data_IF_440359218945
#
_entry.id   IF_440359218945
#
_cell.length_a   1.000
_cell.length_b   1.000
_cell.length_c   1.000
_cell.angle_alpha   90.00
_cell.angle_beta   90.00
_cell.angle_gamma   90.00
#
_symmetry.space_group_name_H-M   'P 1'
#
loop_
_entity.id
_entity.type
_entity.pdbx_description
1 polymer ?
#
# COMPACT_ATOMS: atom_id res chain seq x y z
N UNK A 1 60.25 -46.56 30.61
CA UNK A 1 59.16 -46.41 29.53
C UNK A 1 57.86 -46.40 30.12
N UNK A 2 56.66 -45.62 29.83
CA UNK A 2 55.42 -45.76 29.27
C UNK A 2 55.09 -44.24 30.65
N UNK A 3 55.11 -43.33 29.66
CA UNK A 3 54.18 -42.18 29.60
C UNK A 3 53.48 -41.91 30.88
N UNK A 4 53.10 -40.49 31.33
CA UNK A 4 52.31 -39.64 31.75
C UNK A 4 51.38 -39.29 30.69
N UNK A 5 50.11 -39.47 30.46
CA UNK A 5 49.42 -38.89 29.32
C UNK A 5 47.85 -38.30 29.34
N UNK A 6 47.42 -39.02 31.05
CA UNK A 6 46.18 -39.42 31.15
C UNK A 6 45.58 -38.05 31.73
N UNK A 7 45.81 -36.72 32.03
CA UNK A 7 45.82 -35.71 32.92
C UNK A 7 45.46 -34.22 32.09
N UNK A 8 45.87 -34.48 30.64
CA UNK A 8 45.78 -33.12 29.83
C UNK A 8 44.92 -33.40 28.79
N UNK A 9 44.25 -34.15 28.69
CA UNK A 9 43.04 -34.23 27.82
C UNK A 9 41.62 -34.10 28.17
N UNK A 10 41.84 -33.86 30.15
CA UNK A 10 39.97 -33.60 30.13
C UNK A 10 39.82 -32.04 30.35
N UNK A 11 41.16 -31.05 30.16
CA UNK A 11 40.36 -29.94 30.26
C UNK A 11 41.01 -28.70 29.22
N UNK A 12 40.99 -29.66 27.79
CA UNK A 12 40.69 -29.05 26.78
C UNK A 12 39.22 -29.13 25.68
N UNK A 13 38.65 -30.04 26.28
CA UNK A 13 37.69 -30.04 25.70
C UNK A 13 36.09 -29.12 26.31
N UNK A 14 36.84 -27.73 27.39
CA UNK A 14 35.33 -27.19 28.41
C UNK A 14 35.57 -25.84 27.94
N UNK A 15 36.26 -25.05 26.50
CA UNK A 15 37.12 -23.72 26.51
C UNK A 15 36.11 -23.68 25.14
N UNK A 16 35.65 -24.86 24.26
CA UNK A 16 34.92 -24.46 22.98
C UNK A 16 33.42 -23.84 23.16
N UNK A 17 32.83 -24.00 24.03
CA UNK A 17 31.29 -23.34 24.77
C UNK A 17 31.11 -22.28 24.43
N UNK A 18 32.19 -20.91 24.30
CA UNK A 18 32.28 -19.83 23.89
C UNK A 18 30.72 -19.51 22.99
N UNK A 19 29.71 -19.43 23.46
CA UNK A 19 28.77 -18.54 22.82
C UNK A 19 28.70 -18.11 21.45
N UNK A 20 28.25 -18.88 20.68
CA UNK A 20 28.12 -18.63 19.10
C UNK A 20 26.28 -18.59 19.47
N UNK A 21 25.80 -17.36 19.36
CA UNK A 21 24.45 -16.92 18.98
C UNK A 21 24.04 -18.19 18.21
N UNK A 22 23.22 -18.91 17.75
CA UNK A 22 23.04 -19.64 16.48
C UNK A 22 22.41 -18.61 16.00
N UNK A 23 22.86 -18.73 14.65
CA UNK A 23 22.06 -18.10 13.27
C UNK A 23 20.73 -18.58 13.06
N UNK A 24 20.27 -19.14 13.81
CA UNK A 24 18.79 -20.04 13.28
C UNK A 24 18.20 -19.26 14.71
N UNK A 25 18.37 -19.50 15.73
CA UNK A 25 17.62 -18.41 17.13
C UNK A 25 17.29 -17.16 16.75
N UNK A 26 18.69 -16.21 16.00
CA UNK A 26 18.24 -15.18 15.32
C UNK A 26 17.41 -14.86 14.36
N UNK A 27 17.64 -15.50 13.29
CA UNK A 27 16.79 -16.43 12.38
C UNK A 27 15.62 -16.03 12.41
N UNK A 28 14.91 -17.05 13.30
CA UNK A 28 13.94 -17.42 14.03
C UNK A 28 12.72 -16.06 14.60
N UNK A 29 14.23 -15.42 15.70
CA UNK A 29 13.52 -14.15 16.42
C UNK A 29 13.22 -12.74 15.28
N UNK A 30 14.18 -12.97 14.16
CA UNK A 30 13.86 -11.79 12.87
C UNK A 30 12.52 -11.77 12.35
N UNK A 31 12.25 -13.09 11.83
CA UNK A 31 10.97 -13.59 11.53
C UNK A 31 9.70 -13.33 12.00
N UNK A 32 9.89 -13.21 13.68
CA UNK A 32 8.75 -13.39 14.70
C UNK A 32 8.51 -12.25 14.91
N UNK A 33 9.37 -11.57 15.15
CA UNK A 33 9.25 -9.46 14.88
C UNK A 33 8.73 -9.04 13.91
N UNK A 34 9.33 -9.62 12.53
CA UNK A 34 8.59 -9.23 10.91
C UNK A 34 6.93 -9.35 11.22
N UNK A 35 6.45 -10.83 11.77
CA UNK A 35 5.26 -10.86 12.13
C UNK A 35 4.66 -9.94 12.66
N UNK A 36 5.04 -9.87 14.26
CA UNK A 36 4.43 -8.91 14.91
C UNK A 36 4.14 -7.47 14.46
N UNK A 37 5.18 -6.90 13.81
CA UNK A 37 5.64 -5.77 13.41
C UNK A 37 3.73 -5.68 12.28
N UNK A 38 4.02 -6.21 11.75
CA UNK A 38 3.05 -6.74 10.47
C UNK A 38 1.63 -6.49 10.73
N UNK A 39 1.63 -7.62 11.71
CA UNK A 39 0.40 -7.93 12.31
C UNK A 39 -0.45 -6.21 13.39
N UNK A 40 0.89 -5.95 14.02
CA UNK A 40 0.49 -4.84 14.75
C UNK A 40 0.03 -3.52 13.60
N UNK A 41 0.54 -3.24 12.53
CA UNK A 41 0.17 -2.25 11.83
C UNK A 41 -0.97 -2.79 11.13
N UNK A 42 -1.63 -3.66 10.41
CA UNK A 42 -2.76 -4.34 10.21
C UNK A 42 -3.98 -4.12 11.28
N UNK A 43 -3.24 -4.46 12.36
CA UNK A 43 -4.74 -4.34 13.64
C UNK A 43 -4.75 -2.96 13.92
N UNK A 44 -3.96 -2.23 14.14
CA UNK A 44 -3.96 -0.94 13.99
C UNK A 44 -5.16 0.12 12.39
N UNK A 45 -4.43 -0.17 11.37
CA UNK A 45 -5.65 0.38 10.19
C UNK A 45 -7.46 -0.20 10.72
N UNK A 46 -6.89 -1.47 11.30
CA UNK A 46 -8.31 -2.43 11.33
C UNK A 46 -9.40 -1.36 12.31
N UNK A 47 -8.69 -1.12 13.55
CA UNK A 47 -8.97 0.12 14.39
C UNK A 47 -9.03 1.03 14.16
N UNK A 48 -8.55 1.64 13.43
CA UNK A 48 -9.39 3.16 12.77
C UNK A 48 -10.33 2.83 12.06
N UNK A 49 -11.02 1.69 11.11
CA UNK A 49 -12.04 1.21 10.63
C UNK A 49 -13.09 1.22 11.55
N UNK A 50 -12.91 0.51 12.94
CA UNK A 50 -13.46 0.35 13.75
C UNK A 50 -14.09 1.96 14.80
N UNK A 51 -13.34 2.92 14.72
CA UNK A 51 -13.27 3.51 15.29
C UNK A 51 -14.35 4.97 14.13
N UNK A 52 -13.78 4.29 12.91
CA UNK A 52 -14.69 4.94 11.80
C UNK A 52 -16.25 4.81 11.93
N UNK A 53 -16.40 3.70 11.94
CA UNK A 53 -17.86 2.57 12.25
C UNK A 53 -18.59 3.43 13.44
N UNK A 54 -18.36 3.94 14.37
CA UNK A 54 -18.37 4.26 15.62
C UNK A 54 -18.54 5.69 15.92
N UNK A 55 -17.92 6.78 14.71
CA UNK A 55 -17.86 8.16 14.50
C UNK A 55 -17.05 8.61 15.81
N UNK A 56 -15.80 7.59 16.17
CA UNK A 56 -14.28 8.01 16.75
C UNK A 56 -13.63 8.64 15.90
N UNK A 57 -12.68 9.87 16.48
CA UNK A 57 -11.66 10.14 15.42
C UNK A 57 -10.73 9.31 14.93
N UNK A 58 -10.37 9.04 14.11
CA UNK A 58 -9.25 7.79 13.41
C UNK A 58 -8.00 8.75 14.44
N UNK A 59 -7.19 7.73 14.54
CA UNK A 59 -5.18 8.50 15.28
C UNK A 59 -4.53 7.29 14.55
N UNK A 60 -3.64 7.71 14.17
CA UNK A 60 -2.55 6.50 13.01
C UNK A 60 -1.04 6.57 14.52
N UNK A 61 -0.87 6.00 14.76
CA UNK A 61 0.39 5.41 15.05
C UNK A 61 1.56 4.47 14.30
N UNK A 62 2.90 4.63 13.99
CA UNK A 62 3.40 3.87 13.85
C UNK A 62 4.19 3.61 14.74
N UNK A 63 4.80 1.94 14.56
CA UNK A 63 6.17 1.65 15.59
C UNK A 63 7.31 2.05 14.76
N UNK A 64 7.81 2.44 14.98
CA UNK A 64 8.96 3.54 14.14
C UNK A 64 10.17 2.46 14.38
N UNK A 65 10.77 1.74 15.51
CA UNK A 65 11.76 0.60 15.75
C UNK A 65 10.76 -0.44 16.82
N UNK A 66 11.39 -1.89 16.91
CA UNK A 66 11.40 -2.36 18.40
C UNK A 66 12.78 -3.41 18.36
N UNK A 67 13.28 -2.47 19.29
CA UNK A 67 14.49 -3.14 20.15
C UNK A 67 14.61 -4.39 20.35
N UNK A 68 15.03 -5.47 20.39
CA UNK A 68 14.79 -6.75 21.63
C UNK A 68 16.26 -7.25 21.97
N UNK A 69 16.34 -6.75 23.13
CA UNK A 69 17.69 -7.45 23.74
C UNK A 69 17.56 -8.70 24.67
N UNK A 70 18.24 -9.52 24.04
CA UNK A 70 18.31 -11.50 24.77
C UNK A 70 19.48 -11.53 25.70
N UNK A 71 19.00 -12.28 26.80
CA UNK A 71 20.21 -11.67 27.92
C UNK A 71 20.43 -13.65 27.87
N UNK A 72 20.93 -14.16 27.35
CA UNK A 72 21.46 -15.47 27.58
C UNK A 72 22.17 -16.29 28.47
N UNK A 73 21.68 -15.96 30.06
CA UNK A 73 22.47 -16.80 31.24
C UNK A 73 22.34 -18.59 31.28
N UNK A 74 23.50 -18.67 31.36
CA UNK A 74 23.87 -20.36 31.39
C UNK A 74 24.95 -19.95 32.62
N UNK A 75 24.00 -20.70 33.80
CA UNK A 75 24.10 -20.58 35.01
C UNK A 75 24.88 -22.58 35.38
N UNK A 76 26.09 -22.90 35.58
CA UNK A 76 26.50 -24.23 35.79
C UNK A 76 27.49 -23.97 37.13
N UNK A 77 26.49 -24.46 37.93
CA UNK A 77 27.28 -24.19 39.31
C UNK A 77 27.17 -26.30 40.38
N UNK A 78 28.46 -25.91 40.94
CA UNK A 78 28.57 -27.17 41.68
C UNK A 78 27.96 -26.85 43.39
N UNK A 79 27.19 -26.86 43.79
CA UNK A 79 27.08 -26.86 45.16
C UNK A 79 27.18 -28.08 45.76
N UNK A 80 28.50 -27.85 46.45
CA UNK A 80 28.87 -29.11 47.20
C UNK A 80 27.85 -28.67 48.57
N UNK A 81 27.20 -29.77 49.49
CA UNK A 81 27.40 -29.38 51.02
C UNK A 81 28.41 -30.27 51.64
N UNK A 82 28.61 -29.49 52.36
CA UNK A 82 29.79 -30.01 53.88
C UNK A 82 28.81 -30.69 54.75
N UNK A 83 28.63 -31.69 54.52
CA UNK A 83 27.95 -32.70 55.75
C UNK A 83 29.37 -33.06 56.94
N UNK A 84 29.07 -33.72 57.88
CA UNK A 84 29.54 -34.27 59.16
C UNK A 84 30.84 -35.14 58.75
N UNK A 85 30.78 -35.97 57.78
CA UNK A 85 31.10 -36.99 57.32
C UNK A 85 31.60 -37.27 55.79
N UNK A 86 33.25 -37.10 55.52
CA UNK A 86 33.62 -37.25 54.22
C UNK A 86 33.10 -37.79 52.83
N UNK A 87 31.97 -38.81 53.49
CA UNK A 87 31.30 -40.32 52.81
C UNK A 87 30.56 -40.11 52.06
N UNK A 88 29.63 -38.53 52.87
CA UNK A 88 28.19 -38.57 52.64
C UNK A 88 28.10 -36.91 51.61
N UNK A 89 29.22 -36.86 51.24
CA UNK A 89 28.90 -35.43 50.72
C UNK A 89 28.39 -35.01 49.15
N UNK A 90 27.36 -35.41 48.86
CA UNK A 90 27.06 -35.42 47.37
C UNK A 90 26.89 -34.49 46.57
N UNK A 91 27.98 -33.97 45.55
CA UNK A 91 28.42 -33.55 44.80
C UNK A 91 26.96 -33.15 43.90
N UNK A 92 26.32 -32.03 44.11
CA UNK A 92 25.20 -31.75 43.00
C UNK A 92 25.71 -30.89 42.15
N UNK A 93 25.35 -31.31 41.01
CA UNK A 93 26.06 -30.65 40.02
C UNK A 93 24.62 -29.97 39.03
N UNK A 94 24.42 -28.67 39.39
CA UNK A 94 23.16 -28.11 38.75
C UNK A 94 23.48 -27.65 37.56
N UNK A 95 22.51 -27.45 36.12
CA UNK A 95 22.85 -27.07 35.07
C UNK A 95 21.50 -25.92 35.14
N UNK A 96 21.57 -24.72 34.59
CA UNK A 96 20.15 -23.92 34.77
C UNK A 96 20.85 -23.14 33.49
N UNK A 97 19.95 -23.05 32.66
CA UNK A 97 19.81 -22.35 31.20
C UNK A 97 18.01 -21.21 31.26
N UNK A 98 19.03 -20.37 31.40
CA UNK A 98 17.50 -18.98 31.25
C UNK A 98 18.19 -17.98 30.30
N UNK A 99 17.18 -17.61 29.59
CA UNK A 99 16.38 -16.74 28.59
C UNK A 99 15.40 -15.43 28.72
N UNK A 100 16.47 -14.28 28.97
CA UNK A 100 15.55 -13.42 29.02
C UNK A 100 15.50 -12.33 28.21
N UNK A 101 14.17 -12.35 27.70
CA UNK A 101 14.18 -11.29 26.61
C UNK A 101 13.56 -10.01 26.90
N UNK A 102 13.83 -8.52 26.51
CA UNK A 102 13.49 -7.50 26.75
C UNK A 102 13.35 -6.59 25.74
N UNK A 103 12.26 -6.65 24.96
CA UNK A 103 11.78 -5.93 23.87
C UNK A 103 11.47 -4.09 24.40
N UNK A 104 11.77 -3.38 23.72
CA UNK A 104 11.66 -1.82 23.81
C UNK A 104 10.93 -1.53 22.48
N UNK A 105 9.78 -1.41 22.86
CA UNK A 105 9.11 -0.71 21.62
C UNK A 105 9.15 0.96 21.45
N UNK A 106 9.27 1.25 20.62
CA UNK A 106 9.21 2.45 20.39
C UNK A 106 8.46 3.27 19.30
N UNK A 107 7.26 3.91 20.16
CA UNK A 107 6.14 4.00 19.23
C UNK A 107 6.24 5.34 18.90
N UNK A 108 6.21 5.73 18.07
CA UNK A 108 5.67 7.42 17.31
C UNK A 108 4.47 7.37 16.73
N UNK A 109 3.34 8.53 17.46
CA UNK A 109 2.39 8.78 17.56
C UNK A 109 2.89 9.79 15.88
N UNK A 110 1.86 9.36 14.88
CA UNK A 110 2.11 10.43 13.91
C UNK A 110 0.33 11.03 13.95
N UNK A 111 1.60 12.06 14.64
CA UNK A 111 0.50 13.51 15.15
C UNK A 111 1.37 14.89 14.35
N UNK A 112 0.55 15.90 14.07
CA UNK A 112 0.83 16.76 13.62
C UNK A 112 -0.31 17.32 12.10
N UNK A 113 0.16 19.45 11.96
CA UNK A 113 -0.57 19.50 10.72
C UNK A 113 -0.28 18.71 9.37
N UNK A 114 0.88 18.55 9.32
CA UNK A 114 0.84 18.27 7.62
C UNK A 114 0.62 16.62 7.83
N UNK A 115 0.54 15.48 8.66
CA UNK A 115 -0.26 14.45 8.58
C UNK A 115 -1.71 14.40 8.85
N UNK A 116 -2.19 15.37 9.00
CA UNK A 116 -3.59 15.45 9.22
C UNK A 116 -4.00 16.24 7.68
N UNK A 117 -3.41 17.14 7.30
CA UNK A 117 -3.29 17.53 6.12
C UNK A 117 -3.44 16.33 4.92
N UNK A 118 -2.52 15.42 4.73
CA UNK A 118 -2.39 14.18 4.08
C UNK A 118 -3.39 13.55 3.82
N UNK A 119 -3.79 12.87 4.98
CA UNK A 119 -5.05 12.15 5.40
C UNK A 119 -6.20 12.46 4.60
N UNK A 120 -6.37 13.76 4.99
CA UNK A 120 -7.79 14.59 4.67
C UNK A 120 -7.75 15.11 2.75
N UNK A 121 -6.59 14.84 2.80
CA UNK A 121 -6.53 15.34 0.77
C UNK A 121 -7.02 14.36 0.25
N UNK A 122 -7.53 14.22 -0.62
CA UNK A 122 -7.81 13.65 -1.97
C UNK A 122 -6.29 12.70 -2.20
N UNK A 123 -6.63 11.48 -2.67
CA UNK A 123 -5.16 10.79 -3.24
C UNK A 123 -5.41 11.77 -4.83
N UNK A 124 -3.67 11.60 -5.38
CA UNK A 124 -3.70 12.02 -6.44
C UNK A 124 -3.34 11.15 -7.63
N UNK A 125 -3.56 11.61 -8.77
CA UNK A 125 -3.79 10.49 -10.05
C UNK A 125 -2.70 9.52 -10.27
N UNK A 126 -1.63 10.43 -9.85
CA UNK A 126 -0.44 9.83 -9.78
C UNK A 126 0.05 8.21 -8.83
N UNK A 127 -0.92 8.36 -7.70
CA UNK A 127 -1.03 7.48 -6.94
C UNK A 127 -1.71 6.39 -7.28
N UNK A 128 -2.59 6.82 -8.05
CA UNK A 128 -3.55 5.68 -8.98
C UNK A 128 -2.74 4.90 -9.77
N UNK A 129 -2.44 5.89 -10.36
CA UNK A 129 -1.39 5.06 -11.92
C UNK A 129 -0.42 4.28 -11.26
N UNK A 130 0.78 4.31 -9.94
CA UNK A 130 1.16 3.49 -9.07
C UNK A 130 0.86 2.76 -9.38
N UNK A 131 0.00 2.22 -8.82
CA UNK A 131 -1.19 1.34 -7.87
C UNK A 131 -1.83 0.16 -9.04
N UNK A 132 -1.81 1.09 -10.35
CA UNK A 132 -2.68 0.06 -11.49
C UNK A 132 -1.23 -0.59 -12.25
N UNK A 133 0.33 0.38 -12.18
CA UNK A 133 0.82 -0.38 -12.82
C UNK A 133 1.91 -1.54 -11.80
N UNK A 134 1.60 -1.67 -10.57
CA UNK A 134 1.60 -2.76 -9.80
C UNK A 134 0.96 -3.89 -10.25
N UNK A 135 -0.38 -4.33 -11.08
CA UNK A 135 -1.01 -5.08 -11.07
C UNK A 135 -2.02 -5.46 -10.79
N UNK A 136 -2.82 -4.42 -9.76
CA UNK A 136 -3.56 -4.49 -8.74
C UNK A 136 -4.50 -4.79 -9.81
N UNK A 137 -5.89 -5.01 -8.83
CA UNK A 137 -7.41 -4.87 -9.67
C UNK A 137 -8.25 -4.06 -9.41
N UNK A 138 -7.88 -3.61 -11.11
CA UNK A 138 -8.74 -1.78 -11.40
C UNK A 138 -9.81 -1.67 -10.52
N UNK A 139 -11.09 -2.48 -10.63
CA UNK A 139 -12.54 -2.40 -10.02
C UNK A 139 -12.08 -2.68 -8.69
N UNK A 140 -11.37 -2.57 -7.94
CA UNK A 140 -10.91 -3.12 -5.94
C UNK A 140 -10.39 -1.81 -5.90
N UNK A 141 -9.63 -1.39 -6.73
CA UNK A 141 -8.61 0.27 -6.43
C UNK A 141 -9.68 1.44 -7.02
N UNK A 142 -10.62 1.20 -7.93
CA UNK A 142 -11.58 2.48 -8.28
C UNK A 142 -12.84 2.15 -7.26
N UNK A 143 -12.99 0.84 -6.55
CA UNK A 143 -14.44 0.97 -5.48
C UNK A 143 -13.86 1.48 -3.96
N UNK A 144 -12.51 1.90 -3.49
CA UNK A 144 -11.69 1.94 -2.45
C UNK A 144 -11.63 3.18 -2.69
N UNK A 145 -10.79 3.98 -4.27
CA UNK A 145 -10.29 4.87 -4.10
C UNK A 145 -10.80 6.37 -4.88
N UNK A 146 -12.13 5.61 -5.76
CA UNK A 146 -12.80 6.88 -6.47
C UNK A 146 -14.07 6.91 -5.49
N UNK A 147 -14.42 8.42 -5.35
CA UNK A 147 -15.79 8.90 -4.42
C UNK A 147 -17.09 8.42 -5.70
N UNK A 148 -16.66 8.92 -6.81
CA UNK A 148 -17.74 8.69 -7.65
C UNK A 148 -16.88 9.07 -9.28
N UNK A 149 -17.89 9.19 -10.31
CA UNK A 149 -17.41 9.27 -11.60
C UNK A 149 -18.61 10.63 -12.26
N UNK A 150 -17.89 11.79 -12.50
CA UNK A 150 -18.82 12.83 -13.19
C UNK A 150 -18.74 12.58 -14.83
N UNK A 151 -19.91 11.96 -15.03
CA UNK A 151 -20.28 11.76 -16.60
C UNK A 151 -20.50 12.80 -17.61
N UNK A 152 -20.01 13.43 -18.64
CA UNK A 152 -20.38 14.09 -19.73
C UNK A 152 -21.51 13.66 -20.74
N UNK A 153 -22.58 14.10 -20.46
CA UNK A 153 -23.78 13.29 -21.30
C UNK A 153 -24.22 14.98 -21.96
N UNK A 154 -24.50 14.79 -23.34
CA UNK A 154 -25.49 15.69 -24.29
C UNK A 154 -25.02 17.06 -23.85
N UNK A 155 -24.22 17.57 -23.19
CA UNK A 155 -23.75 18.72 -22.99
C UNK A 155 -24.05 19.10 -21.03
N UNK A 156 -24.54 18.16 -20.40
CA UNK A 156 -24.89 18.31 -18.95
C UNK A 156 -23.60 17.39 -18.70
N UNK A 157 -23.69 17.25 -17.27
CA UNK A 157 -22.68 16.53 -16.37
C UNK A 157 -23.41 15.83 -15.16
N UNK A 158 -23.31 14.39 -15.36
CA UNK A 158 -24.29 13.78 -14.55
C UNK A 158 -22.88 13.34 -13.41
N UNK A 159 -23.17 13.87 -12.02
CA UNK A 159 -22.46 12.32 -10.62
C UNK A 159 -22.66 11.37 -10.14
N UNK A 160 -22.06 10.25 -10.64
CA UNK A 160 -22.61 8.90 -10.43
C UNK A 160 -21.45 8.70 -8.98
N UNK A 161 -22.27 8.52 -7.72
CA UNK A 161 -21.67 8.28 -6.52
C UNK A 161 -21.22 7.24 -6.00
N UNK A 162 -20.34 6.42 -5.50
CA UNK A 162 -19.69 5.73 -5.30
C UNK A 162 -20.55 5.62 -3.66
N UNK A 163 -21.56 5.85 -3.00
CA UNK A 163 -22.41 5.51 -1.84
C UNK A 163 -23.48 4.82 -2.04
N UNK A 164 -24.00 3.69 -1.87
CA UNK A 164 -24.65 2.70 -1.90
C UNK A 164 -26.71 3.28 -1.35
N UNK A 165 -26.18 4.41 -0.60
CA UNK A 165 -27.79 4.98 -0.29
C UNK A 165 -28.22 5.49 -1.41
N UNK A 166 -27.53 6.03 -2.67
CA UNK A 166 -27.82 6.55 -4.01
C UNK A 166 -28.21 5.41 -4.69
N UNK A 167 -29.26 4.93 -4.89
CA UNK A 167 -28.91 3.28 -5.41
C UNK A 167 -28.92 3.27 -6.84
N UNK A 168 -29.62 4.11 -7.54
CA UNK A 168 -29.03 4.32 -9.16
C UNK A 168 -27.83 4.82 -9.39
N UNK A 169 -27.20 6.17 -8.79
CA UNK A 169 -26.31 6.58 -8.78
C UNK A 169 -24.95 5.20 -8.66
N UNK A 170 -25.30 4.88 -7.53
CA UNK A 170 -24.14 4.01 -7.83
C UNK A 170 -24.48 2.27 -8.09
N UNK A 171 -25.57 1.92 -9.08
CA UNK A 171 -25.31 0.97 -9.87
C UNK A 171 -24.76 1.19 -10.90
N UNK A 172 -24.87 2.69 -11.31
CA UNK A 172 -24.41 2.72 -12.82
C UNK A 172 -23.03 3.18 -12.67
N UNK A 173 -22.12 3.70 -11.23
CA UNK A 173 -20.94 3.98 -10.77
C UNK A 173 -20.37 2.39 -11.09
N UNK A 174 -20.62 1.41 -10.23
CA UNK A 174 -20.47 0.12 -10.22
C UNK A 174 -20.12 -0.83 -11.69
N UNK A 175 -21.19 0.01 -12.68
CA UNK A 175 -20.98 -0.69 -14.03
C UNK A 175 -20.11 -0.01 -14.71
N UNK A 176 -19.98 1.34 -14.63
CA UNK A 176 -18.78 2.18 -15.62
C UNK A 176 -17.26 1.28 -15.07
N UNK A 177 -17.21 0.63 -13.74
CA UNK A 177 -16.16 0.29 -13.11
C UNK A 177 -15.75 -0.80 -13.77
N UNK A 178 -16.66 -1.89 -13.82
CA UNK A 178 -16.68 -3.33 -14.36
C UNK A 178 -16.63 -3.14 -15.83
N UNK A 179 -17.19 -2.18 -16.60
CA UNK A 179 -16.33 -2.07 -18.10
C UNK A 179 -15.01 -1.30 -17.77
N UNK A 180 -15.01 -0.70 -17.18
CA UNK A 180 -13.27 -0.76 -17.29
C UNK A 180 -12.57 -1.65 -16.89
N UNK A 181 -13.39 -2.09 -15.54
CA UNK A 181 -12.23 -3.26 -15.50
C UNK A 181 -12.05 -4.42 -16.12
N UNK A 182 -13.17 -4.54 -16.81
CA UNK A 182 -12.66 -5.79 -18.15
C UNK A 182 -12.17 -5.04 -19.92
N UNK A 183 -12.12 -4.05 -20.03
CA UNK A 183 -11.03 -3.69 -20.89
C UNK A 183 -9.58 -3.70 -20.09
N UNK A 184 -9.61 -3.29 -18.78
CA UNK A 184 -7.85 -3.42 -18.29
C UNK A 184 -7.49 -5.24 -18.72
N UNK A 185 -8.52 -5.91 -17.90
CA UNK A 185 -8.49 -7.28 -18.16
C UNK A 185 -8.09 -7.98 -19.44
N UNK A 186 -8.67 -7.32 -20.87
CA UNK A 186 -8.23 -7.64 -22.16
C UNK A 186 -7.65 -7.21 -22.81
N UNK A 187 -6.59 -6.28 -21.69
CA UNK A 187 -5.56 -5.91 -22.51
C UNK A 187 -6.12 -4.23 -23.48
N UNK A 188 -7.14 -3.90 -23.49
CA UNK A 188 -7.51 -3.09 -24.46
C UNK A 188 -7.51 -1.41 -23.18
N UNK A 189 -7.83 -1.01 -22.32
CA UNK A 189 -7.36 -0.03 -21.58
C UNK A 189 -6.23 0.29 -21.27
N UNK A 190 -5.98 1.72 -21.67
CA UNK A 190 -4.41 2.19 -22.02
C UNK A 190 -4.97 3.21 -20.36
N UNK A 191 -4.05 2.99 -19.29
CA UNK A 191 -3.83 3.84 -18.29
C UNK A 191 -2.24 4.47 -18.22
N UNK A 192 -1.95 5.58 -18.99
CA UNK A 192 -0.80 6.15 -18.93
C UNK A 192 -1.01 7.98 -19.24
N UNK A 193 0.26 8.59 -18.73
CA UNK A 193 0.39 9.66 -18.74
C UNK A 193 0.51 10.06 -20.72
N UNK A 194 -0.61 11.50 -20.60
CA UNK A 194 -0.21 11.91 -21.99
C UNK A 194 1.42 12.23 -21.78
N UNK A 195 1.96 11.70 -23.31
CA UNK A 195 3.59 11.86 -23.72
C UNK A 195 3.64 12.84 -25.21
N UNK A 196 3.65 14.54 -25.16
CA UNK A 196 3.55 15.24 -26.17
C UNK A 196 5.08 15.68 -26.65
N UNK A 197 5.24 16.30 -27.56
CA UNK A 197 6.39 17.55 -27.78
C UNK A 197 6.02 18.34 -27.91
N UNK A 198 6.81 19.39 -27.26
CA UNK A 198 6.35 20.74 -27.74
C UNK A 198 7.30 21.77 -28.44
N UNK A 199 6.94 22.23 -29.38
CA UNK A 199 8.60 23.03 -30.37
C UNK A 199 7.93 24.86 -30.37
N UNK A 200 9.59 24.99 -29.97
CA UNK A 200 9.90 26.02 -29.18
C UNK A 200 10.46 26.61 -30.62
N UNK A 201 10.13 27.33 -31.47
CA UNK A 201 11.37 28.18 -32.52
C UNK A 201 12.26 29.18 -31.87
N UNK A 202 13.29 28.61 -32.29
CA UNK A 202 14.48 29.36 -32.17
C UNK A 202 14.95 29.42 -32.84
N UNK A 203 15.23 31.24 -32.72
CA UNK A 203 15.88 32.16 -33.68
C UNK A 203 17.57 32.53 -33.02
N UNK A 204 18.29 31.85 -33.65
CA UNK A 204 20.07 31.73 -33.37
C UNK A 204 20.29 33.01 -33.99
N UNK A 205 20.69 34.14 -33.18
CA UNK A 205 21.51 35.11 -33.56
C UNK A 205 23.20 35.16 -34.08
N UNK A 206 23.88 33.87 -33.24
CA UNK A 206 25.36 32.82 -33.60
C UNK A 206 24.97 31.63 -33.32
N UNK A 207 26.08 30.81 -33.40
CA UNK A 207 25.79 29.27 -33.55
C UNK A 207 26.09 29.52 -31.66
N UNK A 208 25.72 28.02 -31.35
CA UNK A 208 25.64 27.69 -30.22
C UNK A 208 27.20 26.87 -29.39
N UNK A 209 27.89 27.16 -28.42
CA UNK A 209 28.78 26.86 -27.55
C UNK A 209 28.09 25.56 -27.40
N UNK A 210 29.44 24.44 -27.08
CA UNK A 210 29.06 23.17 -26.74
C UNK A 210 28.66 22.95 -25.43
N UNK A 211 29.15 24.43 -24.21
CA UNK A 211 28.10 24.41 -23.03
C UNK A 211 26.79 24.64 -23.01
N UNK A 212 26.17 25.78 -24.04
CA UNK A 212 24.60 25.92 -24.07
C UNK A 212 24.14 24.49 -24.81
N UNK A 213 24.75 23.77 -25.77
CA UNK A 213 24.26 22.43 -26.32
C UNK A 213 23.66 21.54 -25.31
N UNK A 214 24.78 21.07 -24.52
CA UNK A 214 25.07 20.39 -23.27
C UNK A 214 24.16 20.98 -22.47
N UNK A 215 24.09 22.12 -21.79
CA UNK A 215 22.56 22.74 -20.94
C UNK A 215 21.20 22.29 -21.66
N UNK A 216 20.85 22.48 -22.92
CA UNK A 216 20.01 22.52 -23.46
C UNK A 216 19.52 20.89 -23.70
N UNK A 217 20.38 19.94 -23.84
CA UNK A 217 20.16 18.18 -23.76
C UNK A 217 19.67 17.97 -22.20
N UNK A 218 20.47 18.57 -21.42
CA UNK A 218 19.84 18.11 -19.68
C UNK A 218 18.88 18.69 -19.74
N UNK A 219 18.51 19.57 -20.02
CA UNK A 219 17.06 19.97 -19.87
C UNK A 219 15.89 19.35 -20.66
N UNK A 220 16.68 17.98 -21.41
CA UNK A 220 15.44 17.27 -21.90
C UNK A 220 14.84 17.71 -22.73
N UNK A 221 15.93 18.72 -23.96
CA UNK A 221 15.36 19.58 -25.24
C UNK A 221 16.30 18.72 -26.24
N UNK A 222 15.65 18.71 -27.54
CA UNK A 222 16.43 17.94 -28.73
C UNK A 222 16.01 19.10 -29.89
N UNK A 223 17.04 19.20 -30.91
CA UNK A 223 17.42 20.09 -31.83
C UNK A 223 16.56 19.08 -33.08
N UNK A 224 15.38 19.68 -33.68
CA UNK A 224 14.70 19.41 -34.52
C UNK A 224 15.08 20.42 -36.16
N UNK A 225 15.58 20.28 -37.26
CA UNK A 225 15.66 20.72 -38.10
C UNK A 225 14.59 20.39 -39.53
N UNK A 226 13.47 20.99 -39.39
CA UNK A 226 12.80 20.43 -40.32
C UNK A 226 12.92 21.01 -41.88
N UNK A 227 13.75 20.03 -42.44
CA UNK A 227 14.27 20.44 -44.04
C UNK A 227 15.05 21.48 -43.99
N UNK A 228 16.05 21.48 -44.98
CA UNK A 228 17.08 22.59 -45.11
C UNK A 228 16.57 23.85 -45.56
N UNK A 229 15.43 24.42 -45.35
CA UNK A 229 14.98 25.56 -44.89
C UNK A 229 14.16 26.96 -43.75
N UNK A 230 13.72 25.60 -42.80
CA UNK A 230 13.13 25.89 -41.82
C UNK A 230 13.79 26.67 -40.64
N UNK A 231 13.41 27.72 -39.57
CA UNK A 231 13.89 27.94 -38.47
C UNK A 231 14.21 26.84 -37.56
N UNK A 232 15.31 26.53 -37.12
CA UNK A 232 15.67 25.45 -36.30
C UNK A 232 14.98 25.55 -35.04
N UNK A 233 14.20 24.43 -34.72
CA UNK A 233 12.85 24.38 -33.36
C UNK A 233 13.58 23.21 -32.31
N UNK A 234 13.51 24.06 -31.26
CA UNK A 234 13.68 22.99 -29.69
C UNK A 234 12.31 22.23 -29.72
N UNK A 235 12.82 20.39 -29.65
CA UNK A 235 11.53 19.82 -29.30
C UNK A 235 12.11 19.37 -27.71
N UNK A 236 11.06 19.38 -26.72
CA UNK A 236 10.75 19.27 -25.26
C UNK A 236 9.72 17.96 -25.06
N UNK A 237 9.77 16.73 -24.75
CA UNK A 237 9.22 15.55 -24.62
C UNK A 237 8.57 15.89 -23.20
N UNK A 238 7.28 16.00 -22.95
CA UNK A 238 6.67 16.57 -21.91
C UNK A 238 5.68 15.21 -21.56
N UNK A 239 5.72 15.21 -19.76
CA UNK A 239 4.77 14.14 -19.72
C UNK A 239 3.64 15.00 -18.91
N UNK A 240 2.69 14.74 -19.23
CA UNK A 240 1.00 15.43 -18.97
C UNK A 240 0.37 14.65 -18.09
N UNK A 241 -0.86 14.88 -17.65
CA UNK A 241 -2.10 14.35 -16.97
C UNK A 241 -2.24 12.67 -17.17
N UNK A 242 -2.58 11.71 -16.65
CA UNK A 242 -2.90 10.53 -16.71
C UNK A 242 -4.18 10.23 -17.32
N UNK A 243 -4.36 9.76 -18.44
CA UNK A 243 -5.50 9.55 -18.86
C UNK A 243 -5.87 7.75 -19.10
N UNK A 244 -7.12 7.72 -18.89
CA UNK A 244 -7.84 6.16 -18.51
C UNK A 244 -8.62 6.09 -20.54
N UNK A 245 -8.17 5.43 -20.95
CA UNK A 245 -8.83 5.78 -22.48
C UNK A 245 -8.71 3.58 -23.15
N UNK A 246 -9.92 3.59 -23.81
CA UNK A 246 -10.35 2.41 -25.38
C UNK A 246 -9.14 2.95 -25.95
N UNK A 247 -8.10 3.68 -25.97
CA UNK A 247 -7.87 3.81 -27.57
C UNK A 247 -6.13 4.15 -27.16
N UNK A 248 -5.36 4.14 -28.05
CA UNK A 248 -3.58 4.23 -27.78
C UNK A 248 -3.81 5.99 -27.64
N UNK A 249 -3.35 6.37 -26.60
CA UNK A 249 -3.27 7.95 -26.54
C UNK A 249 -1.70 8.29 -27.48
N UNK A 250 -0.88 7.76 -28.33
CA UNK A 250 0.03 7.80 -29.05
C UNK A 250 -0.48 8.25 -30.48
N UNK A 251 -1.52 7.31 -30.56
CA UNK A 251 -2.09 7.86 -32.37
C UNK A 251 -2.55 8.90 -32.40
N UNK A 252 -2.87 9.91 -31.17
CA UNK A 252 -2.93 11.15 -31.90
C UNK A 252 -1.94 11.67 -31.81
N UNK A 253 -2.00 13.05 -32.94
CA UNK A 253 -1.26 14.02 -32.76
C UNK A 253 -0.42 14.74 -31.48
N UNK A 254 0.77 15.12 -32.22
CA UNK A 254 1.64 15.81 -30.22
C UNK A 254 0.52 16.93 -30.45
N UNK A 255 0.10 17.95 -31.07
CA UNK A 255 -0.71 19.02 -30.06
C UNK A 255 -2.48 18.70 -29.65
N UNK A 256 -2.69 17.82 -30.37
CA UNK A 256 -4.37 17.11 -29.87
C UNK A 256 -3.74 16.39 -28.67
N UNK A 257 -2.69 15.93 -28.48
CA UNK A 257 -2.43 15.32 -26.90
C UNK A 257 -2.38 16.66 -25.81
N UNK A 258 -1.49 17.67 -26.77
CA UNK A 258 -1.12 18.74 -25.99
C UNK A 258 -2.40 19.73 -25.41
N UNK A 259 -3.65 19.78 -26.39
CA UNK A 259 -4.49 20.31 -26.09
C UNK A 259 -5.15 20.04 -25.34
N UNK A 260 -5.58 18.54 -25.43
CA UNK A 260 -6.10 17.31 -24.37
C UNK A 260 -5.43 18.08 -23.08
N UNK A 261 -4.42 17.66 -22.42
CA UNK A 261 -3.84 18.02 -21.40
C UNK A 261 -3.79 19.16 -20.59
N UNK A 262 -3.84 20.55 -22.05
CA UNK A 262 -4.18 21.73 -21.17
C UNK A 262 -5.94 21.63 -20.91
N UNK A 263 -6.68 21.08 -21.17
CA UNK A 263 -8.18 20.93 -21.02
C UNK A 263 -8.23 19.95 -19.28
N UNK A 264 -7.36 18.92 -19.44
CA UNK A 264 -7.45 18.23 -18.11
C UNK A 264 -6.81 18.75 -17.13
N UNK A 265 -5.97 19.66 -17.29
CA UNK A 265 -4.97 20.06 -16.15
C UNK A 265 -5.78 21.50 -15.54
N UNK A 266 -7.04 21.56 -16.11
CA UNK A 266 -8.10 22.52 -15.28
C UNK A 266 -8.71 21.62 -14.45
N UNK A 267 -8.64 20.81 -14.13
CA UNK A 267 -9.55 19.57 -13.10
C UNK A 267 -8.50 19.45 -12.01
N UNK A 268 -8.78 19.48 -10.60
CA UNK A 268 -7.73 18.92 -10.02
C UNK A 268 -6.93 17.71 -9.37
N UNK A 269 -5.83 17.64 -9.26
CA UNK A 269 -5.32 16.42 -9.69
C UNK A 269 -5.58 15.21 -8.71
N UNK A 270 -6.66 14.90 -8.08
CA UNK A 270 -7.36 13.92 -7.57
C UNK A 270 -8.30 13.68 -8.46
N UNK A 271 -8.76 13.93 -9.48
CA UNK A 271 -9.52 13.65 -10.60
C UNK A 271 -8.78 12.98 -12.04
N UNK A 272 -9.21 11.81 -12.49
CA UNK A 272 -8.64 11.25 -13.56
C UNK A 272 -9.57 11.51 -14.61
N UNK A 273 -8.79 11.63 -15.73
CA UNK A 273 -9.69 11.58 -16.90
C UNK A 273 -9.78 10.23 -17.42
N UNK A 274 -10.94 9.71 -18.02
CA UNK A 274 -11.57 8.88 -18.84
C UNK A 274 -12.17 8.79 -20.16
N UNK A 275 -12.06 8.71 -20.96
CA UNK A 275 -12.39 8.63 -22.02
C UNK A 275 -12.96 6.70 -22.73
N UNK A 276 -13.87 6.51 -23.15
CA UNK A 276 -14.47 4.99 -23.43
C UNK A 276 -14.78 5.86 -25.55
N UNK A 277 -14.12 5.73 -26.28
CA UNK A 277 -14.54 6.31 -27.09
C UNK A 277 -15.50 4.88 -28.26
N UNK A 278 -16.70 5.52 -28.96
CA UNK A 278 -17.17 5.03 -29.91
C UNK A 278 -16.04 4.14 -31.06
N UNK A 279 -16.47 3.01 -31.46
CA UNK A 279 -15.42 2.12 -32.89
C UNK A 279 -14.48 1.57 -32.28
N UNK A 280 -13.75 1.69 -30.82
CA UNK A 280 -12.94 1.15 -30.10
C UNK A 280 -13.09 -0.06 -29.13
N UNK A 281 -12.17 -1.16 -28.87
CA UNK A 281 -12.99 -2.27 -28.00
C UNK A 281 -13.99 -1.30 -26.89
N UNK A 282 -15.07 -2.20 -26.48
CA UNK A 282 -15.73 -1.40 -25.48
C UNK A 282 -16.61 -0.44 -25.70
N UNK A 283 -16.36 0.56 -26.96
CA UNK A 283 -17.07 1.71 -27.09
C UNK A 283 -18.24 1.55 -27.43
N UNK A 284 -18.68 -0.20 -27.45
CA UNK A 284 -20.67 -0.06 -27.25
C UNK A 284 -20.99 0.66 -25.99
N UNK A 285 -20.48 0.96 -25.33
CA UNK A 285 -20.62 1.49 -24.22
C UNK A 285 -20.03 2.81 -23.71
N UNK A 286 -20.33 3.95 -24.51
CA UNK A 286 -19.03 5.17 -24.47
C UNK A 286 -19.40 5.69 -23.12
N UNK A 287 -18.44 6.38 -22.83
CA UNK A 287 -18.28 7.40 -21.62
C UNK A 287 -16.92 8.69 -21.77
N UNK A 288 -17.16 9.76 -21.61
CA UNK A 288 -16.55 10.57 -21.18
C UNK A 288 -16.58 11.15 -19.30
N UNK A 289 -15.60 11.40 -18.90
CA UNK A 289 -16.12 12.25 -17.72
C UNK A 289 -14.44 11.35 -16.66
N UNK A 290 -14.64 11.97 -15.19
CA UNK A 290 -13.64 12.28 -14.62
C UNK A 290 -14.03 11.08 -13.58
N UNK A 291 -12.92 10.49 -12.78
CA UNK A 291 -13.19 9.60 -11.35
C UNK A 291 -12.62 10.63 -11.03
N UNK A 292 -13.55 10.87 -9.74
CA UNK A 292 -12.94 11.83 -8.10
C UNK A 292 -12.30 10.70 -6.72
N UNK A 293 -11.29 11.07 -6.75
CA UNK A 293 -10.44 10.43 -5.84
C UNK A 293 -10.50 10.46 -4.63
N UNK A 294 -10.86 10.08 -3.38
CA UNK A 294 -11.13 9.71 -1.95
C UNK A 294 -9.82 10.06 -1.32
N UNK A 295 -9.70 11.05 -0.80
CA UNK A 295 -8.78 11.39 0.62
C UNK A 295 -9.07 9.69 1.30
N UNK A 296 -8.02 9.56 2.44
CA UNK A 296 -7.72 8.35 3.09
C UNK A 296 -8.37 7.88 4.02
N UNK A 297 -8.45 9.12 4.65
CA UNK A 297 -9.86 9.40 5.62
C UNK A 297 -11.68 8.69 5.30
N UNK A 298 -11.63 9.38 3.82
CA UNK A 298 -12.80 8.85 2.95
C UNK A 298 -13.10 7.47 2.79
N UNK A 299 -11.70 6.84 2.33
CA UNK A 299 -11.52 5.29 2.31
C UNK A 299 -11.98 4.72 3.66
N UNK A 300 -11.40 5.22 4.57
CA UNK A 300 -11.87 4.41 5.73
C UNK A 300 -13.04 4.84 6.43
N UNK A 301 -13.70 5.61 5.94
CA UNK A 301 -15.06 6.39 6.37
C UNK A 301 -16.61 5.35 5.56
N UNK A 302 -15.61 5.48 4.20
CA UNK A 302 -16.61 4.41 3.35
C UNK A 302 -16.59 3.00 3.72
N UNK A 303 -15.82 2.49 3.97
CA UNK A 303 -15.59 0.81 4.52
C UNK A 303 -16.09 0.88 5.39
N UNK A 304 -16.08 1.71 6.78
CA UNK A 304 -16.45 1.73 7.83
C UNK A 304 -18.35 1.84 7.88
N UNK A 305 -18.49 2.54 6.95
CA UNK A 305 -20.33 2.63 6.92
C UNK A 305 -20.77 1.38 6.08
N UNK A 306 -19.97 0.86 5.39
CA UNK A 306 -20.38 -0.51 4.53
C UNK A 306 -20.19 -1.83 5.54
N UNK A 307 -19.76 -1.84 6.64
CA UNK A 307 -20.28 -3.05 7.69
C UNK A 307 -21.86 -2.74 8.14
N UNK A 308 -22.38 -1.46 8.58
CA UNK A 308 -23.74 -1.73 8.64
C UNK A 308 -25.00 -0.90 8.40
N UNK A 309 -23.92 0.66 8.20
CA UNK A 309 -25.03 1.45 7.67
C UNK A 309 -25.57 1.63 6.39
N UNK A 310 -24.20 1.17 5.24
CA UNK A 310 -24.66 2.07 3.90
C UNK A 310 -23.99 0.68 3.41
N UNK A 311 -24.44 -0.86 3.75
CA UNK A 311 -24.21 -2.30 3.28
C UNK A 311 -24.12 -1.83 1.44
N UNK A 312 -22.49 -1.80 0.90
CA UNK A 312 -22.97 -2.06 -0.17
C UNK A 312 -23.74 -3.76 -0.83
N UNK A 313 -24.53 -3.56 -2.26
CA UNK A 313 -25.02 -4.14 -2.75
C UNK A 313 -24.92 -5.00 -3.79
N UNK A 314 -24.85 -6.55 -4.42
CA UNK A 314 -24.49 -6.88 -5.74
C UNK A 314 -25.13 -5.90 -6.99
N UNK A 315 -23.93 -5.73 -8.05
CA UNK A 315 -24.33 -4.83 -8.98
C UNK A 315 -23.80 -5.69 -10.17
N UNK A 316 -24.87 -6.12 -11.32
CA UNK A 316 -24.53 -6.45 -12.12
C UNK A 316 -23.61 -5.48 -13.65
N UNK A 317 -22.78 -6.06 -14.27
CA UNK A 317 -22.36 -5.80 -15.41
C UNK A 317 -23.12 -5.28 -16.34
N UNK A 318 -22.94 -4.04 -17.16
CA UNK A 318 -24.11 -3.50 -18.05
C UNK A 318 -23.93 -4.35 -19.20
N UNK A 319 -24.87 -5.00 -19.99
CA UNK A 319 -25.03 -6.09 -20.71
C UNK A 319 -24.14 -5.36 -22.05
N UNK A 320 -23.23 -4.26 -22.38
CA UNK A 320 -22.59 -3.78 -23.14
C UNK A 320 -20.93 -4.38 -22.50
N UNK A 321 -20.83 -4.89 -21.55
CA UNK A 321 -19.63 -5.16 -21.26
C UNK A 321 -19.64 -6.30 -21.23
N UNK A 322 -18.72 -7.19 -21.98
CA UNK A 322 -17.43 -8.27 -21.86
C UNK A 322 -16.78 -8.81 -20.70
N UNK A 323 -16.55 -10.30 -20.40
CA UNK A 323 -16.32 -11.01 -19.42
C UNK A 323 -15.89 -10.11 -18.43
N UNK A 324 -15.82 -10.26 -17.04
CA UNK A 324 -15.37 -9.57 -15.96
C UNK A 324 -14.78 -10.80 -15.23
N UNK A 325 -13.48 -9.95 -14.64
CA UNK A 325 -13.10 -10.62 -13.25
C UNK A 325 -14.27 -10.53 -12.21
N UNK A 326 -13.52 -10.87 -10.99
CA UNK A 326 -13.99 -10.96 -9.72
C UNK A 326 -14.93 -9.79 -9.32
N UNK A 327 -16.25 -9.76 -8.91
CA UNK A 327 -17.07 -8.54 -8.48
C UNK A 327 -17.87 -9.27 -7.51
N UNK A 328 -17.32 -9.30 -6.20
CA UNK A 328 -18.12 -9.45 -4.77
C UNK A 328 -19.10 -8.08 -4.71
N UNK A 329 -20.27 -8.31 -4.22
CA UNK A 329 -20.87 -7.00 -3.52
C UNK A 329 -20.28 -6.15 -2.99
N UNK A 330 -19.22 -6.35 -2.10
CA UNK A 330 -18.94 -4.96 -0.89
C UNK A 330 -17.01 -5.70 -1.41
N UNK A 331 -16.83 -4.23 -1.46
CA UNK A 331 -15.27 -3.49 -1.24
C UNK A 331 -14.15 -4.46 -0.67
N UNK A 332 -14.75 -4.69 0.76
CA UNK A 332 -13.61 -5.22 1.69
C UNK A 332 -14.73 -5.62 2.96
N UNK A 333 -15.58 -7.05 3.35
CA UNK A 333 -16.04 -7.22 4.20
C UNK A 333 -15.05 -7.32 5.45
N UNK A 334 -15.50 -6.86 6.40
CA UNK A 334 -15.40 -6.79 7.95
C UNK A 334 -16.23 -7.53 8.32
N UNK A 335 -16.46 -8.22 9.50
CA UNK A 335 -17.29 -8.55 10.56
C UNK A 335 -17.22 -7.95 11.65
N UNK A 336 -18.32 -7.73 11.92
CA UNK A 336 -18.29 -7.04 13.75
C UNK A 336 -19.33 -7.85 14.23
N UNK A 337 -18.59 -8.67 15.52
CA UNK A 337 -19.43 -9.51 16.28
C UNK A 337 -19.13 -9.32 17.83
N UNK A 338 -19.55 -9.83 18.33
CA UNK A 338 -20.08 -9.76 20.14
C UNK A 338 -18.98 -10.66 20.87
N UNK A 339 -17.63 -11.34 19.84
CA UNK A 339 -16.74 -12.69 20.60
C UNK A 339 -15.78 -12.22 19.59
N UNK A 340 -14.58 -12.54 19.52
CA UNK A 340 -13.97 -12.73 18.64
C UNK A 340 -14.17 -14.00 17.67
N UNK A 341 -13.86 -14.44 16.38
CA UNK A 341 -13.92 -15.03 15.81
C UNK A 341 -12.92 -16.58 15.17
N UNK A 342 -13.57 -17.18 15.28
CA UNK A 342 -12.59 -18.34 15.34
C UNK A 342 -11.69 -18.65 14.04
N UNK A 343 -11.70 -18.10 13.40
CA UNK A 343 -11.59 -17.70 11.39
C UNK A 343 -11.18 -16.96 11.25
N UNK A 344 -10.32 -15.70 11.84
CA UNK A 344 -10.09 -14.66 11.72
C UNK A 344 -8.15 -14.92 11.82
N UNK A 345 -7.79 -13.91 10.86
CA UNK A 345 -5.98 -14.37 11.11
C UNK A 345 -5.79 -13.09 12.58
N UNK A 346 -6.67 -12.03 12.25
CA UNK A 346 -6.76 -11.30 13.06
C UNK A 346 -7.56 -10.33 13.72
N UNK A 347 -8.06 -9.66 14.97
CA UNK A 347 -9.16 -9.60 15.30
C UNK A 347 -8.70 -8.16 16.19
N UNK A 348 -9.46 -6.95 15.86
CA UNK A 348 -8.88 -5.87 17.13
C UNK A 348 -10.79 -5.85 18.44
N UNK A 349 -11.03 -5.12 18.99
CA UNK A 349 -12.14 -4.56 20.05
C UNK A 349 -12.00 -3.57 20.24
N UNK A 350 -13.10 -3.06 20.06
CA UNK A 350 -13.37 -1.90 20.38
C UNK A 350 -14.93 -1.66 20.88
N UNK A 351 -14.79 -0.72 22.00
CA UNK A 351 -16.25 -1.07 22.72
C UNK A 351 -17.15 -2.15 23.14
N UNK A 352 -16.21 -3.23 23.25
CA UNK A 352 -17.28 -4.53 23.45
C UNK A 352 -17.74 -5.18 21.87
N UNK A 353 -16.83 -4.68 20.68
CA UNK A 353 -17.13 -5.19 19.80
C UNK A 353 -15.86 -5.81 19.07
N UNK A 354 -15.86 -6.81 18.54
CA UNK A 354 -14.78 -7.27 17.51
C UNK A 354 -14.94 -7.53 16.18
N UNK A 355 -14.26 -6.59 15.75
CA UNK A 355 -13.99 -6.56 14.20
C UNK A 355 -12.82 -7.41 13.63
N UNK A 356 -12.83 -7.90 12.40
CA UNK A 356 -12.16 -8.46 11.99
C UNK A 356 -12.26 -8.68 10.02
N UNK A 357 -11.11 -9.06 9.36
CA UNK A 357 -11.15 -9.29 8.26
C UNK A 357 -12.11 -11.00 8.19
N UNK A 358 -13.08 -10.91 7.14
CA UNK A 358 -13.55 -12.39 7.03
C UNK A 358 -13.07 -12.96 5.70
N UNK A 359 -12.64 -14.32 6.36
CA UNK A 359 -11.48 -14.76 5.21
C UNK A 359 -12.57 -15.80 4.86
N UNK A 360 -12.37 -15.46 3.10
CA UNK A 360 -12.71 -16.91 2.54
C UNK A 360 -11.62 -18.22 2.24
N UNK A 361 -12.19 -19.52 2.35
CA UNK A 361 -11.31 -20.35 2.30
C UNK A 361 -10.72 -20.31 0.98
N UNK A 362 -9.70 -20.23 0.87
CA UNK A 362 -8.30 -20.45 -0.22
C UNK A 362 -8.49 -22.38 -0.40
N UNK A 363 -9.51 -22.22 -1.02
CA UNK A 363 -9.86 -23.73 -2.22
C UNK A 363 -8.90 -24.13 -2.70
N UNK A 364 -8.16 -24.72 -2.81
CA UNK A 364 -7.07 -25.94 -3.77
C UNK A 364 -6.41 -24.62 -4.63
N UNK A 365 -6.04 -23.61 -4.63
CA UNK A 365 -5.57 -22.88 -6.03
C UNK A 365 -5.24 -21.37 -5.16
N UNK A 366 -3.92 -21.10 -5.18
CA UNK A 366 -3.34 -19.75 -4.48
C UNK A 366 -3.87 -18.62 -5.13
N UNK A 367 -5.30 -18.51 -4.63
CA UNK A 367 -5.98 -17.16 -5.17
C UNK A 367 -6.25 -16.14 -3.72
N UNK A 368 -5.68 -15.31 -3.07
CA UNK A 368 -6.08 -14.67 -2.05
C UNK A 368 -7.22 -14.42 -2.17
N UNK A 369 -8.36 -14.26 -0.78
CA UNK A 369 -9.34 -13.79 -1.38
C UNK A 369 -9.23 -12.16 -1.60
N UNK A 370 -10.36 -11.81 -1.85
CA UNK A 370 -10.70 -10.32 -2.55
C UNK A 370 -10.23 -9.52 -0.97
N UNK A 371 -10.81 -9.95 0.17
CA UNK A 371 -11.07 -9.35 1.16
C UNK A 371 -9.02 -9.18 1.45
N UNK A 372 -8.74 -10.38 1.32
CA UNK A 372 -7.14 -10.58 2.40
C UNK A 372 -6.28 -9.36 0.44
N UNK A 373 -6.90 -9.03 -0.43
CA UNK A 373 -6.17 -8.10 -1.37
C UNK A 373 -6.36 -6.90 -1.24
N UNK A 374 -7.90 -6.71 -1.25
CA UNK A 374 -8.61 -5.56 -0.47
C UNK A 374 -7.67 -4.48 0.22
N UNK A 375 -7.30 -5.64 1.72
CA UNK A 375 -7.09 -5.09 2.44
C UNK A 375 -5.54 -5.18 2.55
N UNK A 376 -5.11 -5.45 1.88
CA UNK A 376 -3.47 -4.80 1.08
C UNK A 376 -3.03 -3.79 0.49
N UNK A 377 -4.33 -3.63 -0.65
CA UNK A 377 -4.47 -2.46 -1.29
C UNK A 377 -4.77 -1.38 -0.44
N UNK A 378 -5.22 -1.08 0.70
CA UNK A 378 -6.01 -0.47 1.68
C UNK A 378 -4.47 0.04 2.64
N UNK A 379 -3.36 -1.06 3.07
CA UNK A 379 -2.67 -0.85 3.63
C UNK A 379 -1.25 -0.06 2.64
N UNK A 380 -1.25 -0.75 1.39
CA UNK A 380 -0.41 0.28 0.43
C UNK A 380 -0.47 1.88 0.55
N UNK A 381 -2.16 1.96 0.41
CA UNK A 381 -2.53 3.24 -0.13
C UNK A 381 -2.26 4.16 1.65
N UNK A 382 -2.39 3.85 2.99
CA UNK A 382 -2.19 4.33 4.29
C UNK A 382 -0.53 4.55 3.84
N UNK A 383 0.23 3.76 3.39
CA UNK A 383 1.97 3.53 3.51
C UNK A 383 2.12 4.61 2.44
N UNK A 384 1.61 4.96 1.41
CA UNK A 384 1.84 6.23 0.71
C UNK A 384 1.52 7.23 0.93
N UNK A 385 0.62 7.89 1.86
CA UNK A 385 0.08 8.55 2.99
C UNK A 385 0.79 8.85 4.04
N UNK A 386 1.55 8.00 4.46
CA UNK A 386 2.58 8.00 5.84
C UNK A 386 3.82 8.10 5.30
N UNK A 387 4.62 8.03 3.94
CA UNK A 387 6.00 8.16 3.89
C UNK A 387 6.52 9.19 3.74
N UNK A 388 5.60 10.04 3.64
CA UNK A 388 6.62 11.78 3.45
C UNK A 388 6.87 12.71 3.97
N UNK A 389 7.13 11.92 6.22
CA UNK A 389 7.16 11.83 7.21
C UNK A 389 8.39 12.06 7.75
N UNK A 390 9.57 11.63 7.10
CA UNK A 390 11.01 11.37 7.32
C UNK A 390 11.50 13.20 7.78
N UNK A 391 11.16 13.91 8.04
CA UNK A 391 11.73 15.27 8.71
C UNK A 391 11.29 16.05 10.25
N UNK A 392 9.80 15.76 10.74
CA UNK A 392 9.31 15.70 11.94
C UNK A 392 9.86 15.09 13.13
N UNK A 393 10.14 15.88 14.05
CA UNK A 393 10.99 15.83 15.40
C UNK A 393 9.72 15.52 16.22
N UNK A 394 9.29 14.23 16.45
CA UNK A 394 7.92 13.86 17.31
C UNK A 394 8.76 13.09 18.55
N UNK A 395 7.75 13.47 19.55
CA UNK A 395 8.51 12.84 20.89
C UNK A 395 8.11 11.21 20.57
N UNK A 396 9.58 10.76 20.99
CA UNK A 396 9.64 8.77 20.99
C UNK A 396 8.79 8.62 22.27
N UNK A 397 8.04 7.78 21.98
CA UNK A 397 7.42 6.78 23.38
C UNK A 397 8.15 5.87 23.50
N UNK A 398 8.72 5.12 24.62
CA UNK A 398 9.07 3.97 24.86
C UNK A 398 8.81 3.24 26.08
N UNK A 399 7.96 1.84 25.38
CA UNK A 399 7.24 0.79 26.58
C UNK A 399 8.07 -0.09 26.26
N UNK A 400 8.96 -0.34 27.85
CA UNK A 400 9.40 -1.75 28.34
C UNK A 400 8.20 -2.72 28.81
N UNK A 401 8.33 -4.07 27.69
CA UNK A 401 7.13 -5.56 27.85
C UNK A 401 7.71 -5.21 29.58
N UNK A 402 6.62 -5.87 30.54
CA UNK A 402 6.43 -6.09 31.55
C UNK A 402 6.41 -7.18 31.52
N UNK A 403 7.34 -8.29 32.68
CA UNK A 403 6.65 -9.93 32.77
C UNK A 403 5.77 -10.09 32.38
#
# INVERSE_FOLDING_TARGET
MATPILFTLGMAFIVSLSGCLSPIALHKAVLEYDRTVNRVEAELLLLNIARARQYHPIHFTTVSSVAATFDFRTEAGILGRIGPSPEDAPVEVGFSTSVAENPTVTIIPISGEEFTKRILRPLDESQFEFLVHQGLDINMLLRLMARGVLVEEEGTSVTLLNNPTHTDDYRQFRQRLLHLAALNQSGHLFIQPLSYEEAYPVALDRALTPVEVVAVLEKGYRWVRPEKSSTPMLMRKILGRLVVTNYNPNTMSSDTRRVLNETINQDPRDWVYVDIQPGSPGGNYPFQGRIMLRSFNAILGFIARGIGEDPEFPVDADPRTDTIGPNPARTLEIAETTSPPNDSDFSVELEGRHYSLRRVPVTQGMVPSWNQEAFSVLTNLFQMTVTDVSNTKTPLITIPKGE
#
